data_IF_833502747159
#
_entry.id   IF_833502747159
#
_cell.length_a   1.000
_cell.length_b   1.000
_cell.length_c   1.000
_cell.angle_alpha   90.00
_cell.angle_beta   90.00
_cell.angle_gamma   90.00
#
_symmetry.space_group_name_H-M   'P 1'
#
loop_
_entity.id
_entity.type
_entity.pdbx_description
1 polymer ?
#
# COMPACT_ATOMS: atom_id res chain seq x y z
N UNK A 1 8.34 0.33 -11.05
CA UNK A 1 9.16 -0.98 -10.75
C UNK A 1 9.78 -1.68 -11.77
N UNK A 2 10.67 -2.55 -11.49
CA UNK A 2 11.13 -3.14 -12.34
C UNK A 2 10.25 -4.08 -12.39
N UNK A 3 10.37 -5.28 -13.53
CA UNK A 3 9.39 -6.96 -13.80
C UNK A 3 10.59 -7.73 -12.82
N UNK A 4 9.93 -8.43 -12.80
CA UNK A 4 10.82 -10.11 -12.32
C UNK A 4 11.22 -10.94 -13.50
N UNK A 5 12.50 -11.10 -13.18
CA UNK A 5 13.78 -12.07 -13.79
C UNK A 5 13.86 -12.19 -15.46
N UNK A 6 14.69 -12.97 -16.14
CA UNK A 6 14.69 -12.91 -17.28
C UNK A 6 13.85 -13.39 -18.38
N UNK A 7 13.76 -13.07 -19.06
CA UNK A 7 12.68 -14.15 -20.87
C UNK A 7 13.18 -15.46 -20.43
N UNK A 8 12.39 -16.53 -20.27
CA UNK A 8 12.78 -17.69 -20.61
C UNK A 8 13.56 -18.58 -19.60
N UNK A 9 13.82 -18.30 -18.61
CA UNK A 9 13.70 -18.77 -16.95
C UNK A 9 13.05 -18.85 -16.14
N UNK A 10 12.72 -19.82 -15.42
CA UNK A 10 12.16 -19.96 -13.95
C UNK A 10 11.99 -17.80 -13.24
N UNK A 11 11.31 -17.28 -13.40
CA UNK A 11 11.11 -16.16 -12.49
C UNK A 11 11.50 -16.81 -11.52
N UNK A 12 12.48 -15.62 -10.62
CA UNK A 12 12.77 -15.29 -9.37
C UNK A 12 11.97 -14.07 -9.08
N UNK A 13 11.00 -13.70 -8.69
CA UNK A 13 9.99 -12.23 -8.09
C UNK A 13 10.59 -11.50 -6.99
N UNK A 14 11.89 -12.05 -6.22
CA UNK A 14 12.76 -11.52 -5.31
C UNK A 14 13.26 -10.91 -6.36
N UNK A 15 14.34 -10.91 -7.66
CA UNK A 15 14.66 -10.53 -8.40
C UNK A 15 14.92 -9.65 -9.54
N UNK A 16 15.50 -8.46 -9.44
CA UNK A 16 15.56 -7.35 -10.60
C UNK A 16 16.04 -7.87 -12.02
N UNK A 17 15.10 -7.99 -12.94
CA UNK A 17 15.26 -8.19 -14.29
C UNK A 17 16.61 -7.57 -14.70
N UNK A 18 17.43 -8.69 -16.12
CA UNK A 18 18.78 -7.71 -16.16
C UNK A 18 18.86 -8.47 -17.54
N UNK A 19 18.02 -8.73 -18.25
CA UNK A 19 18.02 -9.95 -19.71
C UNK A 19 18.37 -9.06 -20.70
N UNK A 20 18.00 -7.50 -20.93
CA UNK A 20 18.26 -7.07 -21.56
C UNK A 20 19.24 -5.62 -20.94
N UNK A 21 20.03 -4.72 -22.61
CA UNK A 21 20.77 -3.48 -22.03
C UNK A 21 19.95 -2.38 -20.38
N UNK A 22 18.84 -2.30 -21.32
CA UNK A 22 18.07 -1.50 -20.65
C UNK A 22 17.31 -1.84 -19.30
N UNK A 23 17.17 -3.12 -18.99
CA UNK A 23 17.28 -3.79 -17.59
C UNK A 23 18.82 -3.89 -16.99
N UNK A 24 19.78 -4.12 -17.29
CA UNK A 24 20.77 -3.96 -16.72
C UNK A 24 20.91 -2.40 -16.12
N UNK A 25 20.85 -1.82 -17.02
CA UNK A 25 20.98 0.19 -16.78
C UNK A 25 19.81 0.00 -15.42
N UNK A 26 18.88 -0.13 -15.90
CA UNK A 26 17.60 0.26 -14.77
C UNK A 26 18.04 -0.46 -13.18
N UNK A 27 18.94 -2.03 -13.56
CA UNK A 27 19.30 -2.31 -12.29
C UNK A 27 19.96 -1.77 -11.38
N UNK A 28 21.26 -1.24 -11.78
CA UNK A 28 22.58 -0.66 -11.76
C UNK A 28 22.22 0.75 -11.15
N UNK A 29 21.41 1.64 -11.78
CA UNK A 29 20.97 2.48 -11.39
C UNK A 29 19.95 2.63 -9.90
N UNK A 30 19.42 1.39 -9.52
CA UNK A 30 18.30 1.42 -8.50
C UNK A 30 19.49 0.66 -7.47
N UNK A 31 20.21 -0.09 -7.87
CA UNK A 31 21.10 -0.62 -7.03
C UNK A 31 22.58 0.53 -6.63
N UNK A 32 23.11 1.10 -7.38
CA UNK A 32 23.66 2.55 -6.53
C UNK A 32 22.93 3.31 -5.74
N UNK A 33 21.36 3.36 -5.91
CA UNK A 33 20.66 4.26 -4.89
C UNK A 33 20.67 3.98 -3.84
N UNK A 34 20.34 2.58 -3.13
CA UNK A 34 20.43 2.04 -2.73
C UNK A 34 21.28 1.31 -1.93
N UNK A 35 22.47 1.43 -2.76
CA UNK A 35 24.02 1.08 -1.61
C UNK A 35 24.39 2.31 -1.16
N UNK A 36 23.92 3.76 -1.55
CA UNK A 36 24.18 4.70 -0.95
C UNK A 36 23.19 5.34 -0.09
N UNK A 37 23.86 6.15 0.96
CA UNK A 37 22.99 6.80 2.35
C UNK A 37 21.85 7.66 2.02
N UNK A 38 21.12 7.59 2.04
CA UNK A 38 20.30 6.87 3.51
C UNK A 38 20.53 5.74 3.56
N UNK A 39 20.31 4.73 2.24
CA UNK A 39 19.79 3.57 2.15
C UNK A 39 20.35 2.36 1.93
N UNK A 40 21.91 2.56 2.52
CA UNK A 40 23.28 1.49 2.65
C UNK A 40 22.74 0.74 3.69
N UNK A 41 22.55 1.28 4.78
CA UNK A 41 22.00 0.60 5.91
C UNK A 41 20.42 -0.45 6.05
N UNK A 42 19.79 -0.10 4.54
CA UNK A 42 18.81 -1.01 4.74
C UNK A 42 18.52 -2.21 4.10
N UNK A 43 18.10 -3.38 4.66
CA UNK A 43 17.98 -4.43 3.87
C UNK A 43 16.46 -4.25 2.63
N UNK A 44 16.63 -5.14 1.79
CA UNK A 44 15.39 -4.50 0.64
C UNK A 44 15.24 -5.90 0.41
N UNK A 45 13.65 -5.89 0.66
CA UNK A 45 13.07 -7.21 -0.21
C UNK A 45 12.22 -6.42 -1.35
N UNK A 46 12.63 -7.41 -2.29
CA UNK A 46 11.42 -7.77 -3.61
C UNK A 46 10.25 -8.43 -3.32
N UNK A 47 8.65 -8.07 -4.20
CA UNK A 47 7.94 -8.87 -4.71
C UNK A 47 7.65 -8.15 -5.71
N UNK A 48 8.33 -8.66 -7.36
CA UNK A 48 7.94 -8.09 -8.72
C UNK A 48 6.91 -9.02 -9.33
N UNK A 49 6.23 -8.45 -10.67
CA UNK A 49 5.24 -9.00 -10.94
C UNK A 49 6.08 -9.88 -12.60
N UNK A 50 5.50 -10.39 -13.02
CA UNK A 50 6.18 -10.85 -14.51
C UNK A 50 6.31 -9.76 -15.53
N UNK A 51 5.48 -8.66 -15.18
CA UNK A 51 5.46 -7.57 -15.80
C UNK A 51 5.89 -6.37 -15.36
N UNK A 52 6.24 -4.98 -15.81
CA UNK A 52 6.77 -3.49 -15.12
C UNK A 52 5.19 -3.62 -14.27
N UNK A 53 4.14 -4.02 -14.96
CA UNK A 53 3.07 -3.54 -14.29
C UNK A 53 2.63 -4.42 -12.22
N UNK A 54 2.57 -3.60 -11.51
CA UNK A 54 2.76 -3.47 -9.71
C UNK A 54 4.09 -4.35 -9.74
N UNK A 55 4.42 -5.07 -8.64
CA UNK A 55 5.46 -5.12 -8.17
C UNK A 55 5.38 -4.32 -6.57
N UNK A 56 6.17 -4.16 -5.62
CA UNK A 56 6.31 -3.84 -4.53
C UNK A 56 7.37 -4.27 -3.91
N UNK A 57 8.29 -2.98 -2.99
CA UNK A 57 9.33 -3.29 -2.14
C UNK A 57 9.20 -2.90 -0.76
N UNK A 58 9.86 -3.40 0.19
CA UNK A 58 10.28 -3.34 1.42
C UNK A 58 11.77 -2.95 2.03
N UNK A 59 11.69 -1.73 2.51
CA UNK A 59 12.73 -1.64 3.02
C UNK A 59 13.10 -1.71 4.30
N UNK A 60 14.08 -1.98 5.23
CA UNK A 60 13.92 -2.14 6.53
C UNK A 60 15.10 -1.83 7.20
N UNK A 61 15.43 -0.78 8.14
CA UNK A 61 17.35 -0.78 8.45
C UNK A 61 17.12 -2.11 9.09
N UNK A 62 18.53 -2.28 8.86
CA UNK A 62 19.24 -3.57 9.08
C UNK A 62 19.50 -3.63 10.80
N UNK A 63 19.46 -2.72 11.42
CA UNK A 63 19.18 -2.85 12.94
C UNK A 63 17.75 -3.47 13.60
N UNK A 64 16.62 -3.34 12.57
CA UNK A 64 15.89 -4.49 12.42
C UNK A 64 15.57 -5.58 12.12
N UNK A 65 15.18 -6.61 12.73
CA UNK A 65 15.50 -7.94 12.11
C UNK A 65 13.83 -8.60 12.38
N UNK A 66 13.52 -8.80 10.72
CA UNK A 66 12.29 -9.88 10.80
C UNK A 66 12.39 -11.07 11.24
N UNK A 67 11.34 -11.72 11.84
CA UNK A 67 11.76 -12.91 11.94
C UNK A 67 11.55 -13.90 10.48
N UNK A 68 10.70 -13.34 9.88
CA UNK A 68 10.37 -14.12 8.96
C UNK A 68 9.24 -13.32 7.94
N UNK A 69 9.75 -13.07 6.59
CA UNK A 69 9.11 -12.47 5.69
C UNK A 69 8.89 -13.42 4.43
N UNK A 70 7.19 -13.13 3.96
CA UNK A 70 6.86 -13.93 2.80
C UNK A 70 6.27 -12.90 2.05
N UNK A 71 5.65 -14.03 0.66
CA UNK A 71 5.42 -12.95 -0.30
C UNK A 71 4.33 -13.19 -0.58
N UNK A 72 2.84 -13.73 0.24
CA UNK A 72 1.76 -14.56 -0.17
C UNK A 72 0.85 -14.48 1.45
N UNK A 73 -0.27 -13.58 1.03
CA UNK A 73 -1.19 -13.76 2.14
C UNK A 73 -1.80 -15.77 2.47
N UNK A 74 -1.31 -16.48 1.46
CA UNK A 74 -1.79 -17.59 2.20
C UNK A 74 -0.87 -18.46 3.53
N UNK A 75 -0.38 -18.12 4.35
CA UNK A 75 0.78 -18.55 5.25
C UNK A 75 0.97 -20.04 5.71
N UNK A 76 0.64 -20.62 4.81
CA UNK A 76 0.61 -22.24 4.64
C UNK A 76 1.15 -22.23 3.53
N UNK A 77 1.55 -21.48 2.50
CA UNK A 77 2.32 -21.43 1.39
C UNK A 77 3.71 -20.70 1.43
N UNK A 78 4.60 -21.98 0.95
CA UNK A 78 5.76 -20.83 0.73
C UNK A 78 6.35 -20.15 -0.51
N UNK A 79 4.88 -20.37 -1.13
CA UNK A 79 4.93 -19.91 -3.11
C UNK A 79 5.15 -18.13 -2.79
N UNK A 80 5.40 -17.39 -3.60
CA UNK A 80 5.88 -16.00 -4.06
C UNK A 80 4.41 -15.78 -5.00
N UNK A 81 3.62 -14.97 -4.96
CA UNK A 81 2.99 -14.97 -5.68
C UNK A 81 3.23 -14.21 -6.72
N UNK A 82 2.91 -14.37 -8.02
CA UNK A 82 3.59 -13.59 -9.28
C UNK A 82 2.99 -12.27 -9.66
N UNK A 83 1.80 -12.11 -8.58
CA UNK A 83 1.54 -10.40 -9.12
C UNK A 83 2.57 -9.25 -8.55
N UNK A 84 3.05 -9.81 -7.03
CA UNK A 84 3.88 -8.71 -6.62
C UNK A 84 3.58 -7.95 -5.98
N UNK A 85 2.21 -8.16 -5.26
CA UNK A 85 1.75 -7.56 -4.16
C UNK A 85 1.29 -7.60 -2.89
N UNK A 86 2.18 -8.47 -2.71
CA UNK A 86 2.21 -8.88 -1.29
C UNK A 86 3.87 -9.23 -0.74
N UNK A 87 4.29 -8.23 0.21
CA UNK A 87 5.20 -8.18 1.43
C UNK A 87 4.58 -8.30 2.82
N UNK A 88 4.48 -9.64 3.31
CA UNK A 88 4.87 -9.64 5.23
C UNK A 88 5.73 -10.09 5.67
N UNK A 89 6.24 -9.00 5.97
CA UNK A 89 7.61 -8.88 7.64
C UNK A 89 6.78 -9.50 8.82
N UNK A 90 7.41 -10.96 9.45
CA UNK A 90 6.86 -10.94 10.68
C UNK A 90 7.95 -10.65 11.98
N UNK A 91 7.87 -9.32 12.51
CA UNK A 91 8.67 -9.28 13.88
C UNK A 91 8.21 -9.90 15.17
N UNK A 92 9.13 -9.38 16.04
CA UNK A 92 8.43 -9.97 17.22
C UNK A 92 7.14 -9.63 17.63
N UNK A 93 6.65 -8.63 17.75
CA UNK A 93 5.74 -8.29 18.46
C UNK A 93 4.39 -7.92 17.80
N UNK A 94 4.54 -7.32 16.32
CA UNK A 94 3.75 -7.66 15.16
C UNK A 94 4.36 -7.69 13.38
N UNK A 95 3.21 -8.10 12.52
CA UNK A 95 3.23 -8.19 11.38
C UNK A 95 3.04 -6.61 10.74
N UNK A 96 4.06 -6.84 9.89
CA UNK A 96 3.82 -5.11 8.69
C UNK A 96 3.77 -6.53 7.40
N UNK A 97 2.55 -5.60 7.00
CA UNK A 97 1.58 -6.43 5.53
C UNK A 97 1.82 -5.39 4.39
N UNK A 98 2.68 -5.04 3.61
CA UNK A 98 2.63 -4.33 2.28
C UNK A 98 1.68 -4.60 1.28
N UNK A 99 0.63 -4.05 1.03
CA UNK A 99 0.09 -4.54 -0.51
C UNK A 99 -0.19 -3.87 -0.94
N UNK A 100 0.18 -4.00 -2.65
CA UNK A 100 -0.36 -3.09 -3.71
C UNK A 100 -1.55 -4.11 -3.78
N UNK A 101 -2.81 -3.32 -3.91
CA UNK A 101 -4.26 -3.57 -4.02
C UNK A 101 -4.61 -3.65 -5.44
N UNK A 102 -4.99 -4.62 -6.08
CA UNK A 102 -5.10 -4.90 -7.66
C UNK A 102 -6.75 -3.63 -8.07
N UNK A 103 -6.58 -2.46 -8.50
CA UNK A 103 -7.04 -1.64 -9.46
C UNK A 103 -8.32 -2.62 -10.23
N UNK A 104 -9.53 -2.12 -10.09
CA UNK A 104 -10.94 -2.72 -11.04
C UNK A 104 -10.77 -1.82 -12.19
N UNK A 105 -9.95 -0.97 -12.58
CA UNK A 105 -9.84 -0.24 -13.64
C UNK A 105 -10.87 0.20 -14.46
N UNK A 106 -11.14 0.71 -15.47
CA UNK A 106 -12.25 0.80 -16.19
C UNK A 106 -12.34 0.08 -17.57
N UNK A 107 -11.70 -0.69 -18.18
CA UNK A 107 -11.67 -1.49 -19.46
C UNK A 107 -11.83 -2.82 -18.64
N UNK A 108 -13.01 -3.84 -18.89
CA UNK A 108 -12.74 -5.69 -18.92
C UNK A 108 -11.64 -5.94 -19.62
N UNK A 109 -10.63 -5.56 -19.15
CA UNK A 109 -9.50 -7.10 -19.00
C UNK A 109 -10.94 -8.36 -18.03
N UNK A 110 -11.48 -9.30 -18.75
CA UNK A 110 -12.59 -9.92 -18.57
C UNK A 110 -12.89 -10.45 -17.17
N UNK A 111 -11.80 -9.98 -16.20
CA UNK A 111 -11.87 -10.49 -14.78
C UNK A 111 -11.69 -9.65 -13.59
N UNK A 112 -11.62 -8.27 -13.65
CA UNK A 112 -10.69 -6.81 -13.43
C UNK A 112 -11.83 -6.98 -11.83
N UNK A 113 -13.06 -6.61 -11.54
CA UNK A 113 -13.92 -7.05 -10.60
C UNK A 113 -14.35 -8.12 -9.71
N UNK A 114 -13.79 -9.20 -10.31
CA UNK A 114 -13.38 -10.42 -9.92
C UNK A 114 -12.15 -10.33 -9.00
N UNK A 115 -11.33 -9.84 -9.59
CA UNK A 115 -10.14 -10.70 -9.28
C UNK A 115 -9.75 -9.47 -8.04
N UNK A 116 -10.51 -8.05 -7.91
CA UNK A 116 -10.52 -7.47 -6.47
C UNK A 116 -11.41 -7.78 -5.64
N UNK A 117 -12.59 -8.05 -6.28
CA UNK A 117 -13.51 -9.11 -4.65
C UNK A 117 -12.62 -10.74 -4.33
N UNK A 118 -12.63 -11.12 -5.05
CA UNK A 118 -11.45 -11.93 -5.06
C UNK A 118 -10.17 -11.82 -3.45
N UNK A 119 -9.78 -10.79 -4.01
CA UNK A 119 -8.50 -10.11 -3.29
C UNK A 119 -9.02 -9.31 -1.99
N UNK A 120 -10.34 -8.95 -2.12
CA UNK A 120 -10.43 -8.31 -0.91
C UNK A 120 -11.02 -9.51 0.49
N UNK A 121 -11.86 -10.64 -0.41
CA UNK A 121 -11.95 -11.53 0.88
C UNK A 121 -10.58 -12.19 0.68
N UNK A 122 -9.40 -12.75 0.20
CA UNK A 122 -8.27 -12.89 0.96
C UNK A 122 -7.54 -12.44 2.21
N UNK A 123 -7.97 -10.73 1.98
CA UNK A 123 -7.62 -9.94 2.66
C UNK A 123 -8.38 -10.37 4.19
N UNK A 124 -9.59 -10.40 3.86
CA UNK A 124 -10.21 -10.42 5.14
C UNK A 124 -10.39 -11.64 5.91
N UNK A 125 -10.33 -12.98 5.19
CA UNK A 125 -10.02 -14.29 5.38
C UNK A 125 -8.53 -14.37 6.35
N UNK A 126 -7.45 -13.58 5.36
CA UNK A 126 -5.67 -13.50 6.42
C UNK A 126 -6.42 -12.49 7.55
N UNK A 127 -6.75 -11.26 7.96
CA UNK A 127 -6.96 -10.89 9.24
C UNK A 127 -7.83 -11.53 10.16
N UNK A 128 -8.77 -11.78 9.72
CA UNK A 128 -9.52 -12.95 10.50
C UNK A 128 -8.46 -13.96 11.02
N UNK A 129 -7.49 -15.02 10.43
CA UNK A 129 -7.01 -15.80 10.77
C UNK A 129 -5.40 -14.95 11.63
N UNK A 130 -5.01 -14.06 10.97
CA UNK A 130 -3.74 -13.30 11.46
C UNK A 130 -3.89 -12.38 12.89
N UNK A 131 -5.09 -12.87 14.29
CA UNK A 131 -5.33 -11.95 15.19
C UNK A 131 -4.69 -12.30 16.08
N UNK A 132 -3.48 -13.36 16.54
CA UNK A 132 -2.62 -13.52 16.82
C UNK A 132 -1.75 -12.56 17.44
N UNK A 133 -1.24 -11.51 16.30
CA UNK A 133 -0.35 -10.51 16.48
C UNK A 133 -0.83 -9.12 16.34
N UNK A 134 -0.59 -8.18 16.61
CA UNK A 134 -0.67 -6.91 16.28
C UNK A 134 0.01 -6.67 14.19
N UNK A 135 -1.17 -6.51 13.52
CA UNK A 135 -1.05 -6.19 12.33
C UNK A 135 -0.89 -4.40 12.03
N UNK A 136 -0.13 -4.12 11.19
CA UNK A 136 0.10 -2.86 10.50
C UNK A 136 0.22 -3.10 8.89
N UNK A 137 -0.40 -2.43 8.14
CA UNK A 137 -1.24 -2.98 7.28
C UNK A 137 -0.89 -1.89 5.88
N UNK A 138 -0.33 -1.68 5.35
CA UNK A 138 0.19 -0.49 4.46
C UNK A 138 0.33 -0.75 2.88
N UNK A 139 0.10 0.47 1.89
CA UNK A 139 0.49 0.51 0.70
C UNK A 139 -0.39 1.37 0.32
N UNK A 140 -0.98 1.41 -1.22
CA UNK A 140 -1.60 1.54 -2.10
C UNK A 140 -3.03 0.70 -1.61
N UNK A 141 -3.98 1.07 -1.20
CA UNK A 141 -5.54 -0.23 -1.08
C UNK A 141 -6.25 0.00 -2.29
N UNK A 142 -5.99 0.80 -3.18
CA UNK A 142 -6.99 1.29 -4.25
C UNK A 142 -8.38 1.52 -3.71
N UNK A 143 -8.52 1.82 -1.94
CA UNK A 143 -9.93 2.87 -2.36
C UNK A 143 -9.80 3.70 -1.79
N UNK A 144 -10.72 4.17 -1.19
CA UNK A 144 -10.81 5.73 -0.78
C UNK A 144 -12.50 5.58 0.17
N UNK A 145 -12.54 5.37 1.05
CA UNK A 145 -13.34 4.61 2.34
C UNK A 145 -14.51 5.48 2.62
N UNK A 146 -14.24 6.83 2.36
CA UNK A 146 -15.52 7.46 2.44
C UNK A 146 -15.57 8.88 1.95
N UNK A 147 -16.82 9.56 1.89
CA UNK A 147 -16.88 10.43 1.15
C UNK A 147 -15.22 12.20 1.00
N UNK A 148 -15.31 12.04 2.41
CA UNK A 148 -14.27 12.96 2.87
C UNK A 148 -12.91 12.48 2.31
N UNK A 149 -12.73 11.28 2.12
CA UNK A 149 -11.32 10.87 1.47
C UNK A 149 -11.30 10.72 -0.03
N UNK A 150 -12.21 11.91 -0.84
CA UNK A 150 -11.91 12.26 -2.20
C UNK A 150 -12.39 14.16 -2.12
N UNK A 151 -11.55 14.70 -3.09
CA UNK A 151 -11.68 15.74 -3.31
C UNK A 151 -13.01 16.32 -3.78
N UNK A 152 -13.76 15.66 -5.18
CA UNK A 152 -15.25 15.94 -5.30
C UNK A 152 -16.08 14.26 -5.32
N UNK A 153 -16.62 14.17 -4.67
CA UNK A 153 -17.32 12.92 -4.53
C UNK A 153 -18.28 12.39 -5.68
N UNK A 154 -19.45 13.86 -5.68
CA UNK A 154 -20.06 13.53 -7.04
C UNK A 154 -19.33 13.21 -8.47
N UNK A 155 -18.58 13.59 -8.60
CA UNK A 155 -17.69 13.41 -9.38
C UNK A 155 -17.07 12.23 -9.63
N UNK A 156 -16.40 11.10 -8.27
CA UNK A 156 -15.94 9.95 -8.50
C UNK A 156 -17.17 9.30 -8.56
N UNK A 157 -18.11 9.55 -7.86
CA UNK A 157 -19.49 8.30 -7.41
C UNK A 157 -20.06 8.54 -8.88
N UNK A 158 -20.40 9.80 -9.61
CA UNK A 158 -21.32 9.25 -10.74
C UNK A 158 -20.34 8.97 -11.98
N UNK A 159 -18.55 9.00 -12.13
CA UNK A 159 -18.24 8.58 -13.16
C UNK A 159 -17.97 7.19 -14.35
N UNK A 160 -18.36 7.75 -15.04
CA UNK A 160 -18.51 6.59 -16.08
C UNK A 160 -17.52 6.81 -17.59
N UNK A 161 -17.15 5.61 -18.07
CA UNK A 161 -16.13 5.11 -18.94
C UNK A 161 -17.28 5.04 -20.69
N UNK A 162 -17.34 5.66 -21.62
CA UNK A 162 -17.87 5.40 -22.68
C UNK A 162 -17.57 3.81 -22.85
N UNK A 163 -18.77 2.91 -23.53
CA UNK A 163 -18.78 1.60 -23.57
C UNK A 163 -18.61 0.54 -22.13
N UNK A 164 -18.56 0.85 -20.99
CA UNK A 164 -18.28 0.66 -19.90
C UNK A 164 -19.49 0.16 -19.12
N UNK A 165 -19.80 -1.00 -18.98
CA UNK A 165 -21.07 -1.38 -18.05
C UNK A 165 -20.25 -1.87 -16.88
N UNK A 166 -20.74 -1.30 -15.63
CA UNK A 166 -20.23 -1.98 -14.14
C UNK A 166 -21.40 -3.10 -13.92
N UNK A 167 -20.68 -4.51 -13.48
CA UNK A 167 -21.07 -5.81 -13.34
C UNK A 167 -22.19 -5.49 -12.20
N UNK A 168 -22.33 -4.59 -11.74
CA UNK A 168 -23.86 -4.42 -10.89
C UNK A 168 -23.94 -2.55 -10.94
N UNK A 169 -25.04 -2.19 -10.10
CA UNK A 169 -25.23 -0.52 -9.78
C UNK A 169 -24.42 -0.21 -8.78
N UNK A 170 -23.94 -1.03 -7.45
CA UNK A 170 -22.76 -0.85 -6.33
C UNK A 170 -21.45 -0.49 -6.91
N UNK A 171 -21.20 -1.41 -8.57
CA UNK A 171 -19.92 -1.03 -8.82
C UNK A 171 -20.27 0.29 -10.01
N UNK A 172 -20.69 0.76 -9.72
CA UNK A 172 -21.15 2.33 -10.56
C UNK A 172 -19.78 3.34 -10.18
N UNK A 173 -19.37 4.40 -10.68
CA UNK A 173 -18.51 5.68 -10.14
C UNK A 173 -16.76 4.80 -10.67
N UNK A 174 -15.97 6.22 -10.27
CA UNK A 174 -14.66 5.66 -10.31
C UNK A 174 -14.06 4.50 -9.37
N UNK A 175 -13.55 3.53 -10.44
CA UNK A 175 -12.65 2.84 -9.69
C UNK A 175 -11.57 3.08 -8.43
N UNK A 176 -11.86 2.33 -7.32
CA UNK A 176 -11.44 2.67 -5.78
C UNK A 176 -12.59 3.66 -4.90
N UNK A 177 -13.46 4.56 -6.11
CA UNK A 177 -14.37 4.84 -4.91
C UNK A 177 -15.85 4.33 -5.33
N UNK A 178 -15.92 2.94 -5.39
CA UNK A 178 -17.77 2.51 -5.73
C UNK A 178 -18.14 2.41 -4.59
N UNK A 179 -18.84 1.99 -4.46
CA UNK A 179 -20.02 1.97 -3.19
C UNK A 179 -19.76 0.23 -2.76
N UNK A 180 -19.34 -0.75 -3.98
CA UNK A 180 -18.93 -1.86 -3.54
C UNK A 180 -17.60 -2.07 -3.06
N UNK A 181 -16.61 -1.63 -3.56
CA UNK A 181 -15.16 -1.47 -2.94
C UNK A 181 -15.09 -0.69 -1.58
N UNK A 182 -16.01 0.40 -1.42
CA UNK A 182 -16.10 1.40 0.07
C UNK A 182 -16.73 0.06 1.11
N UNK A 183 -17.74 -0.27 0.73
CA UNK A 183 -18.38 -1.01 2.02
C UNK A 183 -17.52 -2.58 1.95
N UNK A 184 -16.72 -3.17 1.27
CA UNK A 184 -15.76 -4.53 1.21
C UNK A 184 -14.77 -3.86 2.50
N UNK A 185 -14.50 -3.00 1.89
CA UNK A 185 -13.46 -2.03 2.97
C UNK A 185 -13.68 -1.90 4.25
N UNK A 186 -14.95 -1.42 4.38
CA UNK A 186 -15.49 -0.90 5.91
C UNK A 186 -15.93 -2.05 6.48
N UNK A 187 -15.87 -3.48 5.80
CA UNK A 187 -16.17 -4.51 6.49
C UNK A 187 -15.06 -5.62 6.94
N UNK A 188 -13.70 -5.24 6.08
CA UNK A 188 -12.62 -5.84 6.47
C UNK A 188 -11.79 -4.92 7.72
N UNK A 189 -12.37 -3.79 7.64
CA UNK A 189 -11.82 -2.62 8.65
C UNK A 189 -12.76 -3.21 10.24
N UNK A 190 -13.67 -2.93 10.41
CA UNK A 190 -15.00 -3.77 11.24
C UNK A 190 -14.30 -5.20 11.88
N UNK A 191 -14.11 -6.28 10.72
CA UNK A 191 -14.30 -7.76 11.41
C UNK A 191 -12.81 -7.85 11.67
N UNK A 192 -11.99 -7.06 11.03
CA UNK A 192 -10.64 -7.30 11.67
C UNK A 192 -10.44 -6.65 12.22
N UNK A 193 -11.22 -5.60 13.47
CA UNK A 193 -10.83 -4.90 14.40
C UNK A 193 -9.46 -3.84 13.80
N UNK A 194 -9.54 -3.45 13.04
CA UNK A 194 -8.75 -2.73 12.37
C UNK A 194 -8.69 -1.13 12.21
N UNK A 195 -8.16 -0.20 12.14
CA UNK A 195 -8.46 1.36 12.48
C UNK A 195 -7.43 1.59 11.57
N UNK A 196 -7.99 2.88 10.65
CA UNK A 196 -7.40 3.55 9.99
C UNK A 196 -6.89 4.81 10.63
N UNK A 197 -5.41 4.67 10.61
CA UNK A 197 -4.29 5.69 11.21
C UNK A 197 -4.92 7.42 11.06
N UNK A 198 -4.80 7.23 9.62
CA UNK A 198 -5.08 8.62 9.04
C UNK A 198 -6.29 9.10 9.58
N UNK A 199 -7.80 8.54 9.74
CA UNK A 199 -8.85 8.99 10.20
C UNK A 199 -9.03 9.33 11.82
N UNK A 200 -7.85 8.66 12.21
CA UNK A 200 -8.09 8.26 13.84
C UNK A 200 -7.61 9.42 14.34
N UNK A 201 -6.48 10.25 13.44
CA UNK A 201 -5.94 11.66 13.82
C UNK A 201 -6.53 12.66 13.33
N UNK A 202 -7.28 12.42 11.79
CA UNK A 202 -7.53 13.83 10.98
C UNK A 202 -9.04 13.77 10.75
N UNK A 203 -9.78 13.66 11.24
CA UNK A 203 -11.63 13.36 11.35
C UNK A 203 -12.01 14.47 10.40
N UNK A 204 -11.50 15.60 10.20
CA UNK A 204 -11.91 16.64 9.35
C UNK A 204 -11.37 16.53 7.94
N UNK A 205 -12.02 17.05 6.51
CA UNK A 205 -11.75 16.80 4.81
C UNK A 205 -10.43 18.18 5.37
N UNK A 206 -9.31 17.75 5.04
CA UNK A 206 -8.48 19.04 4.53
C UNK A 206 -8.01 18.41 3.04
N UNK A 207 -8.49 19.67 2.48
CA UNK A 207 -8.44 20.06 0.45
C UNK A 207 -6.69 20.45 0.24
N UNK A 208 -6.03 21.00 1.24
CA UNK A 208 -4.91 21.12 1.13
C UNK A 208 -4.17 19.97 1.16
N UNK A 209 -4.03 18.98 2.15
CA UNK A 209 -3.34 18.05 2.59
C UNK A 209 -4.68 16.74 2.26
N UNK A 210 -4.05 15.57 2.42
CA UNK A 210 -4.82 14.24 2.81
C UNK A 210 -5.31 13.92 2.05
N UNK A 211 -4.72 13.98 0.65
CA UNK A 211 -4.87 12.83 -0.65
C UNK A 211 -3.67 12.60 -1.33
N UNK A 212 -3.69 11.10 -0.90
CA UNK A 212 -2.34 10.36 -1.41
C UNK A 212 -2.35 10.44 -2.91
N UNK A 213 -3.50 10.35 -3.78
CA UNK A 213 -3.11 10.30 -5.08
C UNK A 213 -3.73 11.37 -5.20
N UNK A 214 -2.92 12.11 -7.09
CA UNK A 214 -4.14 13.43 -7.81
C UNK A 214 -3.74 12.80 -9.58
N UNK A 215 -5.03 13.13 -10.00
CA UNK A 215 -4.88 12.95 -10.95
C UNK A 215 -4.14 13.72 -12.15
N UNK A 216 -4.22 13.74 -13.52
CA UNK A 216 -2.97 14.42 -14.22
C UNK A 216 -3.65 15.70 -14.21
N UNK A 217 -2.30 16.75 -14.06
CA UNK A 217 -2.72 18.07 -14.05
C UNK A 217 -3.89 18.67 -15.10
N UNK A 218 -3.65 18.22 -16.01
CA UNK A 218 -4.51 18.39 -17.19
C UNK A 218 -5.90 17.34 -17.82
N UNK A 219 -6.80 17.72 -18.13
CA UNK A 219 -8.04 17.17 -18.25
C UNK A 219 -9.27 16.95 -17.53
N UNK A 220 -10.04 15.82 -17.53
CA UNK A 220 -10.87 15.34 -17.01
C UNK A 220 -10.44 15.41 -15.15
N UNK A 221 -9.40 14.57 -15.10
CA UNK A 221 -8.90 14.51 -13.59
C UNK A 221 -8.14 15.99 -13.20
N UNK A 222 -7.98 17.19 -13.92
CA UNK A 222 -7.04 18.41 -13.47
C UNK A 222 -8.32 18.43 -11.60
N UNK A 223 -6.83 18.69 -11.05
CA UNK A 223 -7.67 19.34 -9.20
C UNK A 223 -8.06 17.94 -8.56
N UNK A 224 -8.70 16.44 -9.19
CA UNK A 224 -9.23 15.58 -8.96
C UNK A 224 -8.35 14.53 -7.98
N UNK A 225 -8.43 14.36 -6.60
CA UNK A 225 -7.39 14.06 -5.55
C UNK A 225 -8.16 12.69 -5.07
N UNK A 226 -7.85 11.57 -4.45
CA UNK A 226 -8.18 10.37 -3.77
C UNK A 226 -7.07 10.34 -2.29
N UNK A 227 -7.64 9.38 -1.38
CA UNK A 227 -6.78 9.17 -0.42
C UNK A 227 -6.98 7.60 -0.29
N UNK A 228 -6.06 6.70 -0.98
CA UNK A 228 -6.26 5.25 -1.45
C UNK A 228 -4.65 4.71 -1.08
N UNK A 229 -3.70 5.46 -0.62
CA UNK A 229 -2.82 4.67 0.78
C UNK A 229 -2.86 4.89 1.96
N UNK A 230 -2.93 4.24 2.64
CA UNK A 230 -3.03 4.04 4.32
C UNK A 230 -2.06 3.39 5.00
N UNK A 231 -2.27 3.62 6.20
CA UNK A 231 -1.88 2.97 7.26
C UNK A 231 -2.88 2.27 8.24
N UNK A 232 -3.12 1.03 7.63
CA UNK A 232 -4.11 0.68 8.52
C UNK A 232 -3.74 -0.25 10.19
N UNK A 233 -4.22 -0.23 10.87
CA UNK A 233 -3.40 -0.62 12.07
C UNK A 233 -4.08 -1.36 13.19
N UNK A 234 -4.05 -2.64 13.77
CA UNK A 234 -4.84 -3.19 14.81
C UNK A 234 -5.22 -2.53 15.59
N UNK A 235 -6.69 -2.63 16.18
CA UNK A 235 -7.44 -1.94 17.46
C UNK A 235 -6.69 -1.43 18.75
N UNK A 236 -5.64 -2.63 19.16
CA UNK A 236 -4.77 -2.51 20.15
C UNK A 236 -3.44 -2.08 19.58
N UNK A 237 -3.05 -1.53 19.08
CA UNK A 237 -1.97 -0.38 18.56
C UNK A 237 -2.69 1.31 18.33
N UNK A 238 -4.16 1.26 18.80
CA UNK A 238 -4.67 2.78 18.73
C UNK A 238 -3.76 4.05 19.74
N UNK A 239 -3.88 3.39 21.11
CA UNK A 239 -2.88 4.36 21.61
C UNK A 239 -1.08 4.34 21.44
N UNK A 240 -0.95 3.89 20.54
CA UNK A 240 0.55 3.73 20.34
C UNK A 240 0.78 4.85 19.09
N UNK A 241 -0.74 5.18 18.32
CA UNK A 241 -0.36 6.43 17.01
C UNK A 241 -0.17 7.40 17.62
N UNK A 242 1.42 8.02 17.14
CA UNK A 242 1.27 9.40 17.45
C UNK A 242 1.57 10.11 16.24
N UNK A 243 1.72 10.01 15.61
CA UNK A 243 1.51 10.36 13.81
C UNK A 243 0.82 9.94 12.74
N UNK A 244 -0.02 10.35 11.71
CA UNK A 244 0.46 9.46 10.61
C UNK A 244 -0.19 10.58 9.39
N UNK A 245 0.52 10.97 8.55
CA UNK A 245 0.95 12.56 7.82
C UNK A 245 0.95 11.74 5.99
N UNK A 246 0.20 12.64 5.47
CA UNK A 246 0.26 12.33 3.89
C UNK A 246 1.12 13.58 3.55
N UNK A 247 2.16 13.63 2.81
CA UNK A 247 3.31 14.66 2.59
C UNK A 247 2.92 15.16 1.32
N UNK A 248 1.71 15.02 0.23
CA UNK A 248 1.38 15.60 -0.47
C UNK A 248 0.45 16.73 -0.84
N UNK A 249 0.65 18.12 -1.06
CA UNK A 249 0.42 19.34 -0.98
C UNK A 249 0.10 20.07 -1.84
N UNK A 250 -1.51 20.72 -1.59
CA UNK A 250 -2.12 21.66 -2.84
C UNK A 250 -2.77 20.94 -4.59
N UNK A 251 -3.17 21.56 -5.15
CA UNK A 251 -3.19 21.00 -6.79
C UNK A 251 -1.53 21.33 -7.44
N UNK A 252 -0.77 22.03 -7.24
CA UNK A 252 0.67 22.25 -7.88
C UNK A 252 1.43 21.16 -7.43
N UNK A 253 1.05 19.70 -6.99
CA UNK A 253 1.60 18.61 -6.43
C UNK A 253 2.59 18.52 -5.84
N UNK A 254 3.12 19.59 -4.99
CA UNK A 254 3.89 19.47 -4.13
C UNK A 254 4.17 17.81 -2.98
N UNK A 255 5.29 17.57 -3.10
CA UNK A 255 5.95 16.43 -2.17
C UNK A 255 5.46 15.14 -3.17
N UNK A 256 4.88 14.89 -4.15
CA UNK A 256 4.57 13.75 -5.13
C UNK A 256 5.77 13.17 -6.08
N UNK A 257 7.23 13.64 -6.15
CA UNK A 257 8.36 13.44 -6.30
C UNK A 257 8.60 12.57 -7.53
N UNK A 258 7.59 12.99 -8.72
CA UNK A 258 7.51 12.02 -9.57
C UNK A 258 6.44 11.01 -10.27
N UNK A 259 5.73 10.91 -8.54
CA UNK A 259 4.49 10.13 -9.08
C UNK A 259 3.49 10.47 -9.16
N UNK A 260 2.36 10.33 -9.20
CA UNK A 260 0.55 10.47 -9.15
C UNK A 260 0.51 10.45 -7.47
N UNK A 261 1.31 9.55 -6.99
CA UNK A 261 0.85 9.51 -5.38
C UNK A 261 1.88 10.15 -4.99
N UNK A 262 1.55 10.50 -3.39
CA UNK A 262 2.85 10.84 -2.15
C UNK A 262 3.32 10.04 -1.66
N UNK A 263 4.19 10.25 -0.57
CA UNK A 263 4.22 9.43 0.70
C UNK A 263 3.85 9.70 1.49
N UNK A 264 2.82 8.40 2.29
CA UNK A 264 2.40 8.54 3.70
C UNK A 264 3.26 8.14 4.82
N UNK A 265 3.41 8.61 6.19
CA UNK A 265 4.60 7.92 7.11
C UNK A 265 2.95 7.86 8.29
N UNK A 266 3.72 6.74 9.08
CA UNK A 266 3.13 6.35 10.34
C UNK A 266 4.21 6.32 11.50
N UNK A 267 3.74 7.16 12.55
CA UNK A 267 5.03 6.69 13.86
C UNK A 267 3.99 6.29 14.58
N UNK A 268 4.93 5.49 15.59
CA UNK A 268 4.49 4.60 16.36
C UNK A 268 5.54 4.53 17.53
N UNK A 269 4.37 5.34 19.19
CA UNK A 269 5.21 5.24 20.14
C UNK A 269 5.75 3.57 20.48
N UNK A 270 7.09 3.62 21.55
CA UNK A 270 7.78 2.59 21.75
C UNK A 270 7.09 1.74 22.31
N UNK A 271 6.75 0.26 22.26
CA UNK A 271 6.24 -0.69 23.66
C UNK A 271 6.88 -0.04 25.02
N UNK A 272 6.19 -0.30 25.66
CA UNK A 272 6.13 0.18 27.09
C UNK A 272 7.59 -0.68 27.45
N UNK A 273 7.68 -2.01 27.38
CA UNK A 273 8.93 -2.93 27.88
C UNK A 273 10.34 -2.09 26.90
N UNK A 274 10.20 -2.01 26.26
CA UNK A 274 11.19 -1.19 25.23
C UNK A 274 11.64 0.42 25.63
N UNK A 275 10.52 1.37 26.38
CA UNK A 275 10.34 2.69 26.26
C UNK A 275 11.69 2.58 27.85
N UNK A 276 11.43 1.76 28.51
CA UNK A 276 12.49 1.19 30.13
C UNK A 276 13.79 1.03 29.59
N UNK A 277 14.24 -0.23 28.78
CA UNK A 277 15.24 -0.51 28.34
C UNK A 277 15.95 0.79 27.54
N UNK A 278 15.23 1.16 26.82
CA UNK A 278 16.10 2.15 25.58
C UNK A 278 16.32 3.49 26.55
N UNK A 279 15.41 4.04 27.72
CA UNK A 279 15.54 4.76 28.77
C UNK A 279 17.19 4.48 30.14
N UNK A 280 17.05 2.99 30.25
CA UNK A 280 18.57 2.87 30.98
C UNK A 280 19.55 2.34 30.01
N UNK A 281 19.61 2.55 29.24
CA UNK A 281 20.97 2.52 27.45
C UNK A 281 20.89 3.74 27.09
N UNK A 282 20.77 4.95 27.77
CA UNK A 282 20.97 6.42 27.34
C UNK A 282 20.92 6.28 25.49
N UNK A 283 19.77 5.66 24.93
CA UNK A 283 19.93 6.21 23.75
C UNK A 283 18.60 7.39 23.71
N UNK A 284 19.09 8.57 23.26
CA UNK A 284 18.05 9.29 23.00
C UNK A 284 17.18 9.17 21.53
N UNK A 285 15.50 9.32 21.87
CA UNK A 285 14.94 9.20 20.59
C UNK A 285 14.76 9.57 19.55
N UNK A 286 15.78 9.24 18.71
CA UNK A 286 15.34 9.19 17.01
C UNK A 286 14.14 9.45 16.43
#
# INVERSE_FOLDING_TARGET
MPAAGSKGAPKNPGELKDDTNAAREEKRVLMRALSSAPFGDYEVWWSLSDSKYAGTALLVKRCFKPKKVSFSLDQTSSKHEPDGRVILAEFETFRLLNTYVPNNGWKEEENSFQRRRKWDKRILDFVLQSSDKNLIWCGDLNVSHEEIDVSHPEFFSAAKLNGYIPPSKEDVGQPGFTLAERKRFGSILKEGKLIDAYRLLHKEKDMDQGFSWSGNPIGKYRGKRMRIDYFVVSEKLKNRILSCEIHGHGIELEGFYGSDHCPVSLELSLPPALSVELVEQGIEKA
#
